data_IF_830507203794
#
_entry.id   IF_830507203794
#
_cell.length_a   1.000
_cell.length_b   1.000
_cell.length_c   1.000
_cell.angle_alpha   90.00
_cell.angle_beta   90.00
_cell.angle_gamma   90.00
#
_symmetry.space_group_name_H-M   'P 1'
#
loop_
_entity.id
_entity.type
_entity.pdbx_description
1 polymer ?
#
# COMPACT_ATOMS: atom_id res chain seq x y z
N UNK A 1 5.72 -11.31 10.73
CA UNK A 1 5.61 -11.46 9.31
C UNK A 1 7.06 -10.46 8.60
N UNK A 2 7.52 -10.80 7.47
CA UNK A 2 8.68 -10.29 6.81
C UNK A 2 8.23 -8.73 5.77
N UNK A 3 9.56 -7.52 6.08
CA UNK A 3 8.96 -6.73 5.22
C UNK A 3 8.83 -6.62 3.81
N UNK A 4 9.89 -7.94 3.22
CA UNK A 4 9.50 -7.83 1.83
C UNK A 4 8.62 -7.65 0.78
N UNK A 5 7.27 -7.74 1.64
CA UNK A 5 5.92 -7.39 0.58
C UNK A 5 5.23 -5.98 1.00
N UNK A 6 6.12 -5.30 1.60
CA UNK A 6 6.19 -3.73 2.14
C UNK A 6 6.67 -3.22 1.03
N UNK A 7 5.20 -1.91 -0.10
CA UNK A 7 6.35 -1.13 -0.70
C UNK A 7 7.20 0.04 -0.36
N UNK A 8 8.38 -0.24 -1.56
CA UNK A 8 9.74 0.69 -0.91
C UNK A 8 9.48 1.76 -0.17
N UNK A 9 8.22 2.90 -0.66
CA UNK A 9 8.32 3.84 0.08
C UNK A 9 7.54 4.28 1.53
N UNK A 10 6.69 3.17 1.38
CA UNK A 10 5.65 3.11 2.45
C UNK A 10 7.09 2.19 3.71
N UNK A 11 7.63 1.79 3.48
CA UNK A 11 9.21 0.83 3.83
C UNK A 11 10.03 2.20 4.47
N UNK A 12 10.24 2.72 3.80
CA UNK A 12 11.31 4.34 3.42
C UNK A 12 10.15 5.15 4.94
N UNK A 13 8.61 5.44 5.12
CA UNK A 13 8.19 6.33 5.87
C UNK A 13 8.27 5.60 6.80
N UNK A 14 8.04 4.03 6.99
CA UNK A 14 8.02 3.35 8.58
C UNK A 14 9.63 3.59 9.24
N UNK A 15 10.35 3.35 8.61
CA UNK A 15 11.78 3.50 8.89
C UNK A 15 12.04 4.56 9.26
N UNK A 16 11.24 5.61 9.06
CA UNK A 16 11.97 7.06 9.62
C UNK A 16 10.84 7.66 10.42
N UNK A 17 9.61 6.92 11.01
CA UNK A 17 8.74 6.81 12.14
C UNK A 17 9.43 6.22 13.05
N UNK A 18 10.02 5.02 12.82
CA UNK A 18 10.58 4.35 13.87
C UNK A 18 11.92 5.09 14.49
N UNK A 19 13.00 5.95 13.37
CA UNK A 19 13.97 6.43 14.38
C UNK A 19 13.50 7.71 14.82
N UNK A 20 12.07 8.15 14.67
CA UNK A 20 11.85 9.61 15.48
C UNK A 20 11.08 9.43 16.54
N UNK A 21 10.62 8.19 17.02
CA UNK A 21 10.26 7.67 18.40
C UNK A 21 10.50 6.76 18.91
N UNK A 22 10.96 6.99 20.15
CA UNK A 22 11.43 5.96 21.02
C UNK A 22 10.44 4.74 21.63
N UNK A 23 10.64 3.27 21.67
CA UNK A 23 10.02 2.34 22.29
C UNK A 23 8.76 2.16 21.55
N UNK A 24 8.84 2.67 20.09
CA UNK A 24 7.90 2.06 19.19
C UNK A 24 7.74 0.30 18.67
N UNK A 25 6.30 0.10 19.46
CA UNK A 25 6.27 -1.41 18.40
C UNK A 25 6.28 -1.29 17.68
N UNK A 26 6.34 -2.33 16.67
CA UNK A 26 5.60 -2.14 14.81
C UNK A 26 5.36 -3.62 14.76
N UNK A 27 4.10 -3.92 14.39
CA UNK A 27 3.41 -4.81 13.60
C UNK A 27 3.68 -4.51 12.27
N UNK A 28 3.75 -5.99 11.73
CA UNK A 28 3.60 -5.87 9.83
C UNK A 28 2.35 -6.23 9.61
N UNK A 29 1.35 -5.98 9.09
CA UNK A 29 0.14 -6.88 8.27
C UNK A 29 -0.05 -6.77 6.83
N UNK A 30 -0.58 -7.77 6.01
CA UNK A 30 -0.20 -7.52 5.04
C UNK A 30 -1.17 -7.42 4.26
N UNK A 31 -2.87 -6.78 5.35
CA UNK A 31 -4.20 -7.17 4.76
C UNK A 31 -4.86 -6.21 5.43
N UNK A 32 -5.59 -5.34 4.38
CA UNK A 32 -5.62 -3.81 5.02
C UNK A 32 -7.16 -4.00 5.86
N UNK A 33 -8.13 -4.99 5.80
CA UNK A 33 -8.85 -5.26 6.33
C UNK A 33 -8.82 -5.94 7.83
N UNK A 34 -7.45 -6.77 7.74
CA UNK A 34 -7.29 -7.14 9.17
C UNK A 34 -6.62 -5.73 10.21
N UNK A 35 -5.42 -4.61 9.18
CA UNK A 35 -4.98 -3.69 9.75
C UNK A 35 -6.20 -2.93 10.61
N UNK A 36 -7.68 -2.66 9.92
CA UNK A 36 -8.47 -1.80 10.29
C UNK A 36 -9.42 -2.65 11.60
N UNK A 37 -9.81 -3.89 11.71
CA UNK A 37 -10.32 -4.54 12.41
C UNK A 37 -9.39 -4.00 13.39
N UNK A 38 -8.02 -4.43 13.53
CA UNK A 38 -6.90 -3.98 14.92
C UNK A 38 -6.78 -2.88 14.94
N UNK A 39 -7.38 -1.80 14.27
CA UNK A 39 -7.25 -0.41 14.97
C UNK A 39 -8.78 -0.23 15.57
N UNK A 40 -9.76 -0.43 15.02
CA UNK A 40 -11.12 -0.59 15.28
C UNK A 40 -11.35 -1.15 16.99
N UNK A 41 -10.25 -2.14 16.91
CA UNK A 41 -10.31 -2.89 17.80
C UNK A 41 -9.49 -2.35 19.36
N UNK A 42 -9.17 -0.94 19.03
CA UNK A 42 -8.04 -0.31 19.84
C UNK A 42 -6.60 -1.15 20.28
N UNK A 43 -6.09 -2.09 19.25
CA UNK A 43 -4.89 -2.85 19.82
C UNK A 43 -3.68 -1.42 19.26
N UNK A 44 -4.13 -0.51 18.31
CA UNK A 44 -2.64 0.85 17.72
C UNK A 44 -3.74 1.19 16.52
N UNK A 45 -2.72 2.11 15.91
CA UNK A 45 -3.06 2.69 14.90
C UNK A 45 -2.00 2.11 13.53
N UNK A 46 -2.11 2.52 12.64
CA UNK A 46 -1.66 2.37 11.13
C UNK A 46 -1.05 3.58 10.26
N UNK A 47 -0.40 3.44 10.03
CA UNK A 47 0.15 4.10 8.49
C UNK A 47 0.12 3.22 7.55
N UNK A 48 -0.90 3.52 6.80
CA UNK A 48 -1.18 3.11 4.93
C UNK A 48 -1.33 4.33 3.96
N UNK A 49 -1.22 3.96 2.78
CA UNK A 49 -1.20 4.82 1.39
C UNK A 49 -2.91 5.15 1.94
N UNK A 50 -2.70 6.76 1.69
CA UNK A 50 -4.11 7.35 1.72
C UNK A 50 -5.43 7.14 0.36
N UNK A 51 -5.23 6.60 -0.27
CA UNK A 51 -6.65 5.59 -1.44
C UNK A 51 -6.74 4.04 -0.70
N UNK A 52 -6.28 3.83 0.29
CA UNK A 52 -6.69 2.58 1.32
C UNK A 52 -7.25 3.11 2.43
N UNK A 53 -7.11 4.26 3.06
CA UNK A 53 -7.66 4.72 4.40
C UNK A 53 -8.61 5.49 3.83
N UNK A 54 -9.44 4.73 4.88
CA UNK A 54 -11.21 4.49 4.96
C UNK A 54 -11.64 5.86 5.48
N UNK A 55 -11.78 7.14 4.80
CA UNK A 55 -12.10 8.23 5.33
C UNK A 55 -13.43 8.33 6.11
N UNK A 56 -14.26 7.54 5.84
CA UNK A 56 -15.75 8.06 6.18
C UNK A 56 -16.26 6.35 6.72
N UNK A 57 -15.33 6.23 8.05
CA UNK A 57 -16.12 5.11 9.35
C UNK A 57 -16.27 6.40 10.93
N UNK A 58 -17.24 5.86 11.21
CA UNK A 58 -17.51 6.81 12.42
C UNK A 58 -16.69 6.57 13.59
N UNK A 59 -15.89 5.43 13.58
CA UNK A 59 -15.48 4.61 14.84
C UNK A 59 -13.51 5.20 14.17
N UNK A 60 -13.26 5.37 13.39
CA UNK A 60 -12.20 5.58 12.70
C UNK A 60 -11.64 6.80 12.45
N UNK A 61 -10.34 7.73 12.71
CA UNK A 61 -10.05 9.16 12.08
C UNK A 61 -9.01 8.73 10.87
N UNK A 62 -8.93 9.49 9.69
CA UNK A 62 -7.91 9.52 8.61
C UNK A 62 -6.80 10.93 9.17
N UNK A 63 -5.91 10.33 9.18
CA UNK A 63 -5.02 11.76 9.27
C UNK A 63 -3.98 11.79 8.08
N UNK A 64 -3.80 12.76 7.47
CA UNK A 64 -3.05 12.87 6.14
C UNK A 64 -1.80 13.45 6.65
N UNK A 65 -0.71 12.56 6.22
CA UNK A 65 0.81 12.84 6.37
C UNK A 65 1.45 13.71 5.28
N UNK A 66 2.04 14.84 5.82
CA UNK A 66 2.52 15.41 4.80
C UNK A 66 3.93 14.84 3.97
N UNK A 67 3.68 13.68 3.60
CA UNK A 67 4.43 12.76 2.85
C UNK A 67 3.81 12.37 1.17
N UNK A 68 4.69 12.73 0.71
CA UNK A 68 4.55 12.57 -1.30
C UNK A 68 5.49 11.46 -1.16
N UNK A 69 4.66 10.68 -1.61
CA UNK A 69 5.77 9.52 -2.76
C UNK A 69 4.54 8.88 -3.95
N UNK A 70 5.60 9.05 -4.81
CA UNK A 70 4.45 8.44 -6.56
C UNK A 70 4.40 6.97 -6.13
N UNK A 71 3.13 6.20 -6.56
CA UNK A 71 2.60 5.08 -6.94
C UNK A 71 3.19 4.44 -8.00
N UNK A 72 3.75 3.93 -8.15
CA UNK A 72 4.18 2.73 -9.49
C UNK A 72 2.72 1.85 -9.19
N UNK A 73 2.94 1.56 -10.66
CA UNK A 73 1.94 0.94 -11.03
C UNK A 73 2.37 -0.81 -11.86
N UNK A 74 2.41 -1.58 -11.77
CA UNK A 74 3.21 -2.40 -12.82
C UNK A 74 1.29 -3.67 -13.36
N UNK A 75 2.51 -4.05 -14.59
CA UNK A 75 1.04 -5.20 -14.86
C UNK A 75 1.96 -6.69 -14.76
N UNK A 76 1.52 -7.77 -14.46
CA UNK A 76 2.33 -9.16 -14.29
C UNK A 76 1.40 -10.29 -15.13
N UNK A 77 1.67 -10.84 -15.95
CA UNK A 77 1.46 -11.91 -16.83
C UNK A 77 2.40 -13.16 -16.53
N UNK A 78 1.57 -14.02 -17.08
CA UNK A 78 2.76 -15.20 -17.30
C UNK A 78 3.67 -14.89 -18.58
N UNK A 79 5.30 -15.39 -18.18
CA UNK A 79 6.32 -15.44 -19.10
C UNK A 79 5.76 -15.72 -20.67
N UNK A 80 5.31 -16.78 -20.50
CA UNK A 80 4.96 -17.52 -21.72
C UNK A 80 3.45 -17.66 -21.96
N UNK A 81 2.65 -16.33 -21.68
CA UNK A 81 1.44 -15.94 -21.98
C UNK A 81 1.06 -16.42 -24.11
N UNK A 82 0.17 -16.99 -24.27
CA UNK A 82 -0.80 -16.86 -25.12
C UNK A 82 -1.86 -16.98 -25.50
N UNK A 83 -2.76 -16.46 -24.40
CA UNK A 83 -4.04 -15.76 -24.17
C UNK A 83 -4.23 -14.61 -24.97
N UNK A 84 -4.56 -14.62 -26.55
CA UNK A 84 -4.71 -12.84 -27.36
C UNK A 84 -5.41 -11.61 -26.37
N UNK A 85 -5.92 -12.56 -25.39
CA UNK A 85 -6.59 -11.26 -24.73
C UNK A 85 -6.14 -10.46 -24.19
N UNK A 86 -5.28 -11.56 -23.05
CA UNK A 86 -4.26 -10.64 -22.30
C UNK A 86 -2.85 -10.28 -22.71
N UNK A 87 -2.86 -10.82 -23.92
CA UNK A 87 -1.56 -9.91 -24.76
C UNK A 87 -2.11 -8.38 -25.09
N UNK A 88 -3.34 -8.67 -25.69
CA UNK A 88 -4.11 -7.16 -25.73
C UNK A 88 -4.52 -6.39 -24.81
N UNK A 89 -4.23 -6.75 -23.73
CA UNK A 89 -5.05 -6.24 -22.69
C UNK A 89 -3.06 -5.90 -22.24
N UNK A 90 -2.27 -6.57 -22.15
CA UNK A 90 -0.90 -5.93 -21.77
C UNK A 90 -0.58 -5.06 -23.04
N UNK A 91 -1.00 -5.07 -24.14
CA UNK A 91 -0.27 -4.05 -25.08
C UNK A 91 -0.71 -2.56 -24.58
N UNK A 92 -2.24 -2.53 -24.31
CA UNK A 92 -3.04 -1.20 -24.27
C UNK A 92 -3.22 -0.62 -22.79
N UNK A 93 -2.36 -1.24 -21.59
CA UNK A 93 -2.38 -0.68 -20.68
C UNK A 93 -0.76 -0.40 -21.02
N UNK A 94 -0.21 -0.76 -21.28
CA UNK A 94 1.65 -0.49 -22.03
C UNK A 94 1.88 1.07 -22.46
N UNK A 95 0.92 1.10 -23.74
CA UNK A 95 0.61 2.24 -24.43
C UNK A 95 -0.19 3.21 -23.47
N UNK A 96 -1.36 3.46 -22.95
CA UNK A 96 -1.86 4.22 -22.76
C UNK A 96 -0.88 4.65 -21.28
N UNK A 97 -0.38 3.84 -20.65
CA UNK A 97 0.87 4.41 -19.22
C UNK A 97 1.83 5.19 -19.94
N UNK A 98 2.47 4.86 -21.62
CA UNK A 98 3.71 6.12 -21.97
C UNK A 98 2.46 7.65 -22.60
N UNK A 99 1.23 7.20 -22.70
CA UNK A 99 0.73 8.68 -22.72
C UNK A 99 0.20 9.56 -22.35
N UNK A 100 0.81 9.44 -20.60
CA UNK A 100 0.43 10.15 -19.24
C UNK A 100 1.35 10.62 -18.72
#
# INVERSE_FOLDING_TARGET
>A
MDNNWCPPEQLKLQEKIRKGVDDLDISYVNDVEIVNLMVKAGLGITVMPSFVAIENCCELKAVRLAYSAGLNYGLVCRKEEHDPLVLSFCHTMQEEAAGM
#
